data_IF_496345760671
#
_entry.id   IF_496345760671
#
_cell.length_a   1.000
_cell.length_b   1.000
_cell.length_c   1.000
_cell.angle_alpha   90.00
_cell.angle_beta   90.00
_cell.angle_gamma   90.00
#
_symmetry.space_group_name_H-M   'P 1'
#
loop_
_entity.id
_entity.type
_entity.pdbx_description
1 polymer ?
#
# COMPACT_ATOMS: atom_id res chain seq x y z
N UNK A 1 0.84 17.09 -27.81
CA UNK A 1 1.24 17.26 -26.87
C UNK A 1 0.34 18.27 -25.76
N UNK A 2 -0.26 17.94 -25.13
CA UNK A 2 -0.80 18.49 -23.89
C UNK A 2 0.44 19.18 -23.12
N UNK A 3 1.07 20.25 -23.44
CA UNK A 3 1.96 21.00 -22.49
C UNK A 3 1.49 20.87 -21.07
N UNK A 4 2.30 20.22 -19.93
CA UNK A 4 2.00 20.47 -18.44
C UNK A 4 2.15 22.01 -18.13
N UNK A 5 1.40 22.81 -17.29
CA UNK A 5 1.58 23.95 -16.99
C UNK A 5 3.42 23.63 -15.83
N UNK A 6 3.92 25.01 -16.14
CA UNK A 6 5.17 24.27 -15.06
C UNK A 6 4.48 24.41 -13.41
N UNK A 7 4.96 23.95 -12.76
CA UNK A 7 5.11 23.32 -11.45
C UNK A 7 6.40 22.76 -10.57
N UNK A 8 6.19 23.35 -9.38
CA UNK A 8 6.96 22.66 -8.79
C UNK A 8 6.37 22.21 -6.85
N UNK A 9 7.41 21.36 -6.17
CA UNK A 9 6.81 20.61 -5.16
C UNK A 9 8.14 19.93 -4.20
N UNK A 10 7.94 19.41 -3.03
CA UNK A 10 8.43 18.65 -2.28
C UNK A 10 8.26 17.53 -2.16
N UNK A 11 8.93 16.16 -2.20
CA UNK A 11 8.81 14.89 -2.16
C UNK A 11 9.31 14.83 -0.46
N UNK A 12 8.27 14.71 0.45
CA UNK A 12 8.00 14.35 1.73
C UNK A 12 7.12 12.82 2.20
N UNK A 13 7.52 11.86 2.94
CA UNK A 13 6.80 11.03 3.07
C UNK A 13 6.11 11.49 4.07
N UNK A 14 5.01 10.89 4.98
CA UNK A 14 4.80 11.44 6.22
C UNK A 14 5.09 10.85 7.70
N UNK A 15 5.90 9.85 7.24
CA UNK A 15 6.49 9.26 8.83
C UNK A 15 7.67 10.45 8.73
N UNK A 16 8.25 11.16 7.79
CA UNK A 16 9.60 11.93 7.83
C UNK A 16 8.91 13.40 8.83
N UNK A 17 7.07 13.45 9.31
CA UNK A 17 6.94 14.71 9.61
C UNK A 17 7.64 14.67 11.06
N UNK A 18 7.79 15.60 12.13
CA UNK A 18 7.78 15.83 13.29
C UNK A 18 6.35 14.96 13.63
N UNK A 19 6.83 14.27 15.08
CA UNK A 19 5.82 13.38 15.70
C UNK A 19 5.76 13.07 17.43
N UNK A 20 5.18 13.48 17.82
CA UNK A 20 5.11 12.86 19.44
C UNK A 20 5.19 11.53 19.40
N UNK A 21 4.94 10.73 18.76
CA UNK A 21 3.98 9.34 18.77
C UNK A 21 5.22 8.50 18.31
N UNK A 22 6.27 8.92 17.89
CA UNK A 22 7.97 7.75 17.11
C UNK A 22 7.70 7.46 16.17
N UNK A 23 6.67 8.68 15.57
CA UNK A 23 6.85 8.93 13.65
C UNK A 23 6.38 10.07 13.58
N UNK A 24 6.38 10.13 12.44
CA UNK A 24 5.45 11.21 11.93
C UNK A 24 3.95 10.58 10.93
N UNK A 25 3.03 11.43 11.51
CA UNK A 25 1.91 10.63 10.97
C UNK A 25 0.73 11.78 10.37
N UNK A 26 -0.62 11.78 9.96
CA UNK A 26 -1.70 12.23 9.69
C UNK A 26 -2.64 13.48 10.46
N UNK A 27 -1.61 13.88 11.60
CA UNK A 27 -2.10 14.53 12.46
C UNK A 27 -1.72 16.14 12.13
N UNK A 28 -1.64 17.06 13.01
CA UNK A 28 -1.60 18.14 12.73
C UNK A 28 0.03 19.12 11.95
N UNK A 29 1.21 18.06 12.17
CA UNK A 29 2.11 18.36 11.60
C UNK A 29 1.81 18.32 10.02
N UNK A 30 0.89 17.04 9.70
CA UNK A 30 0.91 17.36 8.09
C UNK A 30 -0.20 18.39 7.25
N UNK A 31 -0.92 19.40 8.54
CA UNK A 31 -1.54 20.31 8.08
C UNK A 31 -0.49 21.58 7.94
N UNK A 32 0.31 21.75 8.93
CA UNK A 32 1.26 22.73 9.09
C UNK A 32 2.29 22.38 7.80
N UNK A 33 2.64 21.20 7.38
CA UNK A 33 3.17 20.85 5.91
C UNK A 33 2.91 21.47 4.83
N UNK A 34 1.47 21.18 4.62
CA UNK A 34 0.53 21.91 3.88
C UNK A 34 0.78 23.24 3.52
N UNK A 35 0.35 24.20 4.59
CA UNK A 35 0.70 25.59 4.98
C UNK A 35 2.18 25.93 5.01
N UNK A 36 3.09 25.21 5.34
CA UNK A 36 4.40 25.52 4.47
C UNK A 36 4.40 25.35 2.84
N UNK A 37 4.00 24.62 2.17
CA UNK A 37 4.23 24.07 0.68
C UNK A 37 3.68 25.42 0.30
N UNK A 38 1.94 25.69 0.78
CA UNK A 38 1.77 26.69 -0.12
C UNK A 38 2.81 28.27 0.77
N UNK A 39 3.03 28.44 1.78
CA UNK A 39 3.80 29.89 1.57
C UNK A 39 4.91 30.10 0.96
N UNK A 40 5.19 28.79 0.69
CA UNK A 40 6.78 28.48 0.12
C UNK A 40 6.14 28.60 -1.77
N UNK A 41 5.10 28.80 -2.08
CA UNK A 41 4.54 28.52 -3.49
C UNK A 41 4.53 27.39 -3.95
N UNK A 42 4.75 26.40 -3.15
CA UNK A 42 4.57 25.01 -3.75
C UNK A 42 3.51 24.48 -4.98
N UNK A 43 3.31 23.54 -5.31
CA UNK A 43 1.90 22.99 -5.70
C UNK A 43 1.81 21.40 -5.83
N UNK A 44 2.77 21.00 -5.65
CA UNK A 44 3.18 19.03 -5.44
C UNK A 44 3.46 18.95 -3.94
N UNK A 45 2.82 17.83 -3.50
CA UNK A 45 3.87 16.96 -2.37
C UNK A 45 3.66 16.01 -2.74
N UNK A 46 4.64 15.41 -3.25
CA UNK A 46 5.34 13.84 -3.29
C UNK A 46 5.71 13.16 -2.35
N UNK A 47 4.74 11.87 -2.40
CA UNK A 47 4.98 10.89 -0.97
C UNK A 47 5.30 9.86 -1.56
N UNK A 48 6.06 8.69 -0.88
CA UNK A 48 6.27 7.60 -0.82
C UNK A 48 4.99 6.63 -1.24
N UNK A 49 5.00 5.05 -1.63
CA UNK A 49 3.60 4.07 -1.16
C UNK A 49 2.94 4.60 0.22
N UNK A 50 2.05 4.42 0.61
CA UNK A 50 1.02 4.78 1.99
C UNK A 50 0.91 3.60 2.47
N UNK A 51 1.20 2.33 1.92
CA UNK A 51 0.84 1.12 2.54
C UNK A 51 1.48 0.70 3.29
N UNK A 52 1.16 0.04 4.49
CA UNK A 52 1.50 -1.33 5.52
C UNK A 52 3.18 -1.42 5.32
N UNK A 53 4.28 -1.10 5.91
CA UNK A 53 5.60 -1.22 5.57
C UNK A 53 5.78 -2.86 5.90
N UNK A 54 6.78 -3.40 5.25
CA UNK A 54 7.23 -4.87 5.24
C UNK A 54 8.74 -5.04 5.48
N UNK A 55 9.17 -5.83 5.37
CA UNK A 55 10.68 -6.34 6.12
C UNK A 55 11.52 -5.01 5.30
N UNK A 56 12.00 -4.93 6.29
CA UNK A 56 13.34 -3.59 6.24
C UNK A 56 12.48 -2.47 6.14
N UNK A 57 11.20 -2.08 7.05
CA UNK A 57 10.44 -0.87 6.55
C UNK A 57 10.26 0.22 5.26
N UNK A 58 10.25 -0.84 4.33
CA UNK A 58 10.17 -0.43 3.09
C UNK A 58 8.45 -0.39 2.50
N UNK A 59 7.82 0.91 2.37
CA UNK A 59 6.93 1.18 1.95
C UNK A 59 6.65 0.25 0.27
N UNK A 60 7.36 -0.36 -0.62
CA UNK A 60 7.63 -0.85 -1.43
C UNK A 60 7.60 -2.08 -1.37
N UNK A 61 7.07 -2.58 -0.05
CA UNK A 61 7.34 -3.97 0.20
C UNK A 61 6.08 -3.85 1.00
N UNK A 62 4.94 -3.99 1.21
CA UNK A 62 3.93 -3.83 1.68
C UNK A 62 2.87 -5.38 1.63
N UNK A 63 2.05 -5.44 2.59
CA UNK A 63 1.20 -6.91 2.79
C UNK A 63 -0.37 -6.70 2.01
N UNK A 64 -0.20 -5.62 1.61
CA UNK A 64 -1.61 -5.04 0.67
C UNK A 64 -1.02 -4.27 -0.50
N UNK A 65 -1.51 -4.52 -1.61
CA UNK A 65 -1.74 -3.32 -2.78
C UNK A 65 -2.46 -2.13 -2.25
N UNK A 66 -3.41 -2.23 -1.48
CA UNK A 66 -4.79 -1.68 -1.41
C UNK A 66 -4.89 -0.75 0.23
N UNK A 67 -4.17 -1.35 0.87
CA UNK A 67 -4.20 -0.87 2.49
C UNK A 67 -3.60 0.19 2.78
N UNK A 68 -3.69 1.41 3.96
CA UNK A 68 -3.09 2.16 4.53
C UNK A 68 -1.87 1.75 5.43
N UNK A 69 -0.85 2.62 5.66
CA UNK A 69 -0.68 2.31 6.77
C UNK A 69 -1.01 2.75 8.18
N UNK A 70 -1.07 1.74 9.12
CA UNK A 70 -1.45 1.89 10.62
C UNK A 70 -0.83 2.85 11.56
N UNK A 71 0.43 3.04 11.15
CA UNK A 71 1.18 3.91 11.75
C UNK A 71 1.04 5.26 11.50
N UNK A 72 0.59 5.60 10.39
CA UNK A 72 0.69 7.02 9.85
C UNK A 72 -0.93 7.46 10.27
N UNK A 73 -1.69 6.84 11.45
CA UNK A 73 -3.22 7.15 11.80
C UNK A 73 -2.64 7.71 13.40
N UNK A 74 -3.16 9.03 12.87
CA UNK A 74 -3.04 9.85 14.06
C UNK A 74 -3.69 9.92 15.36
N UNK A 75 -2.68 9.03 17.09
CA UNK A 75 -3.49 9.10 18.16
C UNK A 75 -4.23 10.14 18.88
N UNK A 76 -3.80 11.43 18.50
CA UNK A 76 -4.34 12.93 19.17
C UNK A 76 -5.65 12.79 18.54
N UNK A 77 -6.25 12.77 17.72
CA UNK A 77 -7.43 12.37 17.32
C UNK A 77 -8.27 10.84 17.44
N UNK A 78 -7.86 10.01 17.56
CA UNK A 78 -8.65 9.20 18.61
C UNK A 78 -8.55 9.11 20.02
N UNK A 79 -7.31 10.11 20.34
CA UNK A 79 -8.39 11.02 21.61
C UNK A 79 -9.02 11.82 21.85
N UNK A 80 -9.05 12.78 20.72
CA UNK A 80 -10.01 13.74 20.57
C UNK A 80 -11.69 13.10 20.47
N UNK A 81 -11.62 12.20 19.77
CA UNK A 81 -12.85 10.85 19.93
C UNK A 81 -13.20 9.93 20.91
N UNK A 82 -12.23 10.56 22.18
CA UNK A 82 -12.28 9.80 23.40
C UNK A 82 -12.05 8.14 23.27
N UNK A 83 -11.65 7.61 22.51
CA UNK A 83 -11.07 6.45 22.06
C UNK A 83 -9.91 6.17 22.67
N UNK A 84 -8.97 6.98 23.56
CA UNK A 84 -8.44 6.89 23.88
C UNK A 84 -8.45 7.98 25.12
N UNK A 85 -7.76 8.10 26.84
CA UNK A 85 -7.62 8.47 27.08
C UNK A 85 -6.16 9.22 27.12
N UNK A 86 -5.61 10.39 28.40
CA UNK A 86 -4.42 10.73 28.20
C UNK A 86 -3.50 9.50 29.04
N UNK A 87 -4.38 8.84 29.74
CA UNK A 87 -3.67 8.02 30.45
C UNK A 87 -3.07 7.00 29.58
N UNK A 88 -3.86 6.58 28.33
CA UNK A 88 -3.11 5.57 27.34
C UNK A 88 -2.11 6.00 26.56
N UNK A 89 -2.00 7.37 26.77
CA UNK A 89 -0.96 8.21 25.11
C UNK A 89 0.51 8.39 26.73
N UNK A 90 0.38 7.85 27.76
CA UNK A 90 1.46 8.67 28.92
C UNK A 90 1.52 7.27 29.36
N UNK A 91 2.99 6.96 30.23
CA UNK A 91 3.91 7.90 29.58
C UNK A 91 4.38 7.30 28.38
N UNK A 92 5.30 8.37 27.62
CA UNK A 92 5.50 8.46 25.85
C UNK A 92 7.37 7.92 26.23
N UNK A 93 7.48 6.92 25.54
CA UNK A 93 8.93 6.55 25.55
C UNK A 93 9.92 7.45 24.75
N UNK A 94 10.97 7.56 25.28
CA UNK A 94 11.91 8.44 24.25
C UNK A 94 12.75 7.84 23.25
N UNK A 95 11.63 8.61 22.43
CA UNK A 95 12.02 8.67 20.55
C UNK A 95 13.03 9.31 20.36
N UNK A 96 13.79 8.64 19.72
CA UNK A 96 14.48 9.35 18.63
C UNK A 96 14.21 10.63 17.93
N UNK A 97 14.72 11.68 18.61
CA UNK A 97 14.84 12.60 17.06
C UNK A 97 15.26 12.81 16.07
N UNK A 98 14.84 12.84 14.97
CA UNK A 98 15.07 12.67 13.17
C UNK A 98 15.72 11.41 12.73
N UNK A 99 14.65 10.51 13.44
CA UNK A 99 14.99 9.10 12.81
C UNK A 99 13.75 8.07 13.66
N UNK A 100 12.36 7.25 12.65
CA UNK A 100 11.99 6.54 12.74
C UNK A 100 12.41 5.25 14.02
N UNK A 101 12.28 5.52 14.79
CA UNK A 101 12.82 3.79 15.36
C UNK A 101 11.60 2.82 15.07
N UNK A 102 11.17 2.07 14.14
CA UNK A 102 9.71 1.15 13.87
C UNK A 102 9.26 0.23 14.78
N UNK A 103 10.20 -0.40 15.49
CA UNK A 103 10.39 -1.24 16.24
C UNK A 103 9.44 -0.67 17.68
N UNK A 104 10.29 0.42 18.32
CA UNK A 104 10.05 1.29 19.28
C UNK A 104 8.57 2.28 18.67
N UNK A 105 8.12 2.71 17.69
CA UNK A 105 6.95 3.04 17.01
C UNK A 105 5.89 1.96 17.34
N UNK A 106 6.03 0.90 16.75
CA UNK A 106 5.14 -0.29 17.02
C UNK A 106 4.76 -0.89 17.57
N UNK A 107 5.34 -1.10 18.95
CA UNK A 107 5.22 -1.11 20.54
C UNK A 107 4.42 -0.20 20.90
N UNK A 108 4.61 0.75 20.37
CA UNK A 108 3.96 1.64 21.26
C UNK A 108 2.27 2.21 20.50
N UNK A 109 2.24 2.20 19.00
CA UNK A 109 1.27 2.62 18.58
C UNK A 109 -0.09 1.15 18.66
N UNK A 110 0.93 -0.02 17.88
CA UNK A 110 -0.23 -0.66 17.76
C UNK A 110 -1.36 -1.34 19.39
N UNK A 111 -0.26 -1.44 20.19
CA UNK A 111 -1.52 -1.43 21.62
C UNK A 111 -2.49 -0.58 21.65
N UNK A 112 -1.95 1.08 21.55
CA UNK A 112 -3.16 2.10 21.78
C UNK A 112 -4.30 1.97 20.36
N UNK A 113 -4.15 1.06 19.21
CA UNK A 113 -4.91 1.31 18.54
C UNK A 113 -5.59 0.03 18.53
N UNK A 114 -4.97 -0.45 19.15
CA UNK A 114 -6.13 -2.00 19.72
C UNK A 114 -7.55 -1.30 20.72
N UNK A 115 -6.50 -0.69 21.72
CA UNK A 115 -7.57 0.08 22.94
C UNK A 115 -8.44 1.10 22.04
N UNK A 116 -8.33 1.61 21.48
CA UNK A 116 -8.96 2.50 20.48
C UNK A 116 -10.04 1.95 20.22
N UNK A 117 -9.58 0.65 18.88
CA UNK A 117 -10.77 -0.16 18.20
C UNK A 117 -11.87 -0.17 19.03
N UNK A 118 -11.60 -0.98 20.46
CA UNK A 118 -12.12 -1.48 21.52
C UNK A 118 -12.92 -0.99 21.99
N UNK A 119 -12.96 0.28 22.69
CA UNK A 119 -13.51 1.37 22.91
C UNK A 119 -14.86 1.89 22.07
N UNK A 120 -13.75 1.92 20.55
CA UNK A 120 -14.92 2.24 19.38
C UNK A 120 -16.00 1.07 19.43
N UNK A 121 -15.82 0.16 19.18
CA UNK A 121 -16.73 -1.00 18.52
C UNK A 121 -17.64 -1.42 19.89
N UNK A 122 -16.95 -1.26 21.14
CA UNK A 122 -18.12 -1.12 22.54
C UNK A 122 -19.05 -0.13 23.07
N UNK A 123 -18.72 1.50 22.00
CA UNK A 123 -19.82 2.57 22.16
C UNK A 123 -20.81 1.91 21.18
N UNK A 124 -21.95 2.60 21.19
CA UNK A 124 -23.27 3.00 20.14
C UNK A 124 -23.31 4.18 19.87
N UNK A 125 -22.17 4.97 19.31
CA UNK A 125 -22.22 5.88 18.36
C UNK A 125 -22.75 5.26 17.07
N UNK A 126 -23.83 5.87 16.74
CA UNK A 126 -24.52 6.06 15.61
C UNK A 126 -23.93 6.41 14.29
N UNK A 127 -23.45 7.29 14.63
CA UNK A 127 -23.10 8.27 13.07
C UNK A 127 -21.95 7.75 13.14
N UNK A 128 -21.04 7.38 13.87
CA UNK A 128 -19.66 6.66 13.59
C UNK A 128 -19.29 5.64 13.15
N UNK A 129 -20.12 4.56 13.74
CA UNK A 129 -20.58 3.20 13.29
C UNK A 129 -21.29 3.00 11.77
N UNK A 130 -22.24 4.07 11.75
CA UNK A 130 -22.55 4.67 10.44
C UNK A 130 -21.83 4.54 8.96
N UNK A 131 -20.04 5.71 9.42
CA UNK A 131 -19.58 6.23 8.83
C UNK A 131 -18.36 4.35 8.65
N UNK A 132 -18.02 3.70 9.77
CA UNK A 132 -17.34 2.84 9.80
C UNK A 132 -18.35 1.68 8.75
N UNK A 133 -19.41 1.25 9.16
CA UNK A 133 -19.80 0.46 8.33
C UNK A 133 -20.45 0.57 7.08
N UNK A 134 -20.46 2.15 6.41
CA UNK A 134 -20.34 2.68 5.26
C UNK A 134 -18.44 2.14 4.28
N UNK A 135 -18.10 2.52 5.53
CA UNK A 135 -16.29 2.16 4.76
C UNK A 135 -16.07 0.77 4.62
N UNK A 136 -16.37 -0.04 5.35
CA UNK A 136 -16.82 -1.80 5.10
C UNK A 136 -16.92 -2.08 4.02
N UNK A 137 -18.59 -1.68 4.13
CA UNK A 137 -19.20 -2.15 2.78
C UNK A 137 -18.60 -1.38 1.15
N UNK A 138 -18.06 -0.31 1.13
CA UNK A 138 -17.35 0.39 0.17
C UNK A 138 -16.29 -0.73 -0.53
N UNK A 139 -15.30 -0.58 1.18
CA UNK A 139 -13.56 -1.23 0.31
C UNK A 139 -13.97 -2.59 0.87
N UNK A 140 -15.50 -3.68 0.68
CA UNK A 140 -15.14 -5.08 0.95
C UNK A 140 -14.40 -6.05 0.17
N UNK A 141 -14.25 -5.33 -1.66
CA UNK A 141 -13.85 -6.34 -2.20
C UNK A 141 -12.23 -6.06 -1.76
N UNK A 142 -11.34 -5.77 -1.13
CA UNK A 142 -9.78 -5.71 -0.70
C UNK A 142 -9.94 -6.05 0.75
N UNK A 143 -10.86 -5.00 1.60
CA UNK A 143 -11.06 -5.03 2.95
C UNK A 143 -11.23 -6.01 3.88
N UNK A 144 -11.64 -7.39 3.05
CA UNK A 144 -12.05 -8.31 3.61
C UNK A 144 -10.99 -9.34 3.92
N UNK A 145 -10.62 -9.34 2.38
CA UNK A 145 -9.00 -10.22 2.31
C UNK A 145 -7.98 -9.78 3.05
N UNK A 146 -7.90 -8.70 3.15
CA UNK A 146 -6.32 -7.42 3.79
C UNK A 146 -6.94 -7.90 5.30
N UNK A 147 -8.36 -7.81 5.91
CA UNK A 147 -8.45 -7.87 7.47
C UNK A 147 -8.31 -9.20 7.44
N UNK A 148 -8.46 -10.49 7.18
CA UNK A 148 -8.51 -11.39 7.11
C UNK A 148 -7.01 -12.42 7.29
N UNK A 149 -6.20 -11.81 6.30
CA UNK A 149 -4.90 -12.40 5.63
C UNK A 149 -4.34 -11.65 7.35
N UNK A 150 -4.41 -10.55 7.71
CA UNK A 150 -3.54 -9.62 9.07
C UNK A 150 -4.10 -10.21 10.01
N UNK A 151 -5.42 -11.05 9.98
CA UNK A 151 -5.45 -11.63 11.23
C UNK A 151 -4.67 -13.02 11.36
N UNK A 152 -4.84 -14.02 10.25
CA UNK A 152 -4.09 -15.28 9.88
C UNK A 152 -2.57 -15.13 10.10
N UNK A 153 -1.88 -14.02 9.46
CA UNK A 153 -1.11 -13.90 10.10
C UNK A 153 -0.40 -13.79 11.07
N UNK A 154 -1.08 -12.83 12.07
CA UNK A 154 -0.74 -12.78 13.40
C UNK A 154 -1.21 -13.99 14.31
N UNK A 155 -2.07 -14.95 14.00
CA UNK A 155 -2.11 -16.36 14.11
C UNK A 155 -0.61 -17.40 13.91
N UNK A 156 -0.11 -17.21 12.93
CA UNK A 156 0.40 -18.38 11.80
C UNK A 156 1.60 -17.64 11.05
N UNK A 157 1.95 -16.19 11.19
CA UNK A 157 3.07 -15.48 10.47
C UNK A 157 4.85 -15.39 10.68
N UNK A 158 4.28 -15.72 12.46
CA UNK A 158 5.67 -15.37 13.03
C UNK A 158 6.46 -16.50 12.73
N UNK A 159 7.93 -15.69 12.99
CA UNK A 159 9.14 -16.65 12.92
C UNK A 159 9.46 -16.86 11.58
N UNK A 160 9.37 -15.41 10.46
CA UNK A 160 9.35 -15.85 8.97
C UNK A 160 8.51 -16.41 8.46
N UNK A 161 7.26 -17.40 8.72
CA UNK A 161 6.80 -18.24 7.98
C UNK A 161 5.90 -17.05 7.20
N UNK A 162 5.64 -17.32 5.66
CA UNK A 162 4.73 -17.00 5.03
C UNK A 162 3.25 -17.80 4.48
N UNK A 163 2.85 -16.92 4.14
CA UNK A 163 1.14 -17.31 3.78
C UNK A 163 1.32 -18.90 2.99
N UNK A 164 2.14 -19.37 2.21
CA UNK A 164 2.23 -20.51 1.90
C UNK A 164 2.85 -21.99 2.99
N UNK A 165 3.09 -21.28 3.82
CA UNK A 165 3.32 -22.06 5.16
C UNK A 165 2.60 -22.32 6.17
N UNK A 166 1.48 -21.44 6.01
CA UNK A 166 0.06 -21.52 6.82
C UNK A 166 -0.71 -22.66 6.25
N UNK A 167 -1.77 -23.59 7.70
CA UNK A 167 -2.52 -25.28 7.76
C UNK A 167 -2.69 -24.51 5.93
N UNK A 168 -2.79 -25.96 5.32
CA UNK A 168 -3.15 -26.03 3.80
C UNK A 168 -4.19 -25.42 3.42
N UNK A 169 -5.63 -25.54 4.27
CA UNK A 169 -7.10 -25.41 4.37
C UNK A 169 -6.60 -23.83 3.88
N UNK A 170 -6.11 -23.00 5.08
CA UNK A 170 -6.34 -21.75 4.64
C UNK A 170 -5.30 -21.36 4.01
N UNK A 171 -4.19 -21.65 3.69
CA UNK A 171 -2.94 -21.17 2.70
C UNK A 171 -4.07 -21.43 1.07
N UNK A 172 -4.39 -22.62 1.17
CA UNK A 172 -5.41 -22.59 -0.14
C UNK A 172 -7.10 -22.37 -0.06
N UNK A 173 -7.19 -21.70 0.62
CA UNK A 173 -8.45 -20.99 0.93
C UNK A 173 -9.73 -21.72 0.87
N UNK A 174 -9.58 -22.32 1.40
CA UNK A 174 -10.60 -23.65 1.41
C UNK A 174 -12.13 -22.90 2.71
N UNK A 175 -13.56 -22.90 1.43
CA UNK A 175 -14.25 -21.68 1.85
C UNK A 175 -15.22 -22.45 3.64
N UNK A 176 -14.84 -23.52 3.93
CA UNK A 176 -14.85 -23.61 5.39
C UNK A 176 -14.32 -23.37 6.17
N UNK A 177 -12.87 -23.54 5.82
CA UNK A 177 -11.99 -23.36 6.85
C UNK A 177 -11.69 -21.70 6.69
N UNK A 178 -11.73 -20.82 6.17
CA UNK A 178 -12.27 -19.48 5.93
C UNK A 178 -13.07 -18.91 6.88
N UNK A 179 -14.26 -19.41 6.89
CA UNK A 179 -15.50 -19.33 7.44
C UNK A 179 -15.18 -19.77 8.86
N UNK A 180 -14.48 -21.06 9.48
CA UNK A 180 -13.91 -20.76 10.43
C UNK A 180 -13.11 -19.81 10.96
N UNK A 181 -12.16 -19.42 10.53
CA UNK A 181 -11.46 -18.86 10.33
C UNK A 181 -11.48 -16.76 10.93
N UNK A 182 -12.66 -16.74 10.60
CA UNK A 182 -13.32 -15.43 10.24
C UNK A 182 -14.12 -15.31 11.31
N UNK A 183 -14.67 -16.57 12.29
CA UNK A 183 -15.62 -16.60 13.18
C UNK A 183 -14.56 -16.02 14.29
N UNK A 184 -13.47 -17.26 14.23
CA UNK A 184 -12.58 -17.11 15.18
C UNK A 184 -11.57 -15.79 15.49
N UNK A 185 -11.42 -15.36 14.60
CA UNK A 185 -10.37 -14.21 14.44
C UNK A 185 -11.20 -12.59 14.42
N UNK A 186 -12.39 -13.04 14.94
CA UNK A 186 -13.58 -11.61 14.23
C UNK A 186 -13.22 -10.51 14.99
N UNK A 187 -12.37 -10.62 16.44
CA UNK A 187 -12.11 -9.39 17.00
C UNK A 187 -10.92 -8.21 16.40
N UNK A 188 -9.88 -9.51 15.76
CA UNK A 188 -9.08 -9.23 15.31
C UNK A 188 -9.06 -8.49 13.77
N UNK A 189 -9.81 -9.23 12.65
CA UNK A 189 -10.55 -8.42 11.71
C UNK A 189 -11.08 -7.34 11.87
N UNK A 190 -11.82 -7.26 12.86
CA UNK A 190 -12.42 -5.93 13.30
C UNK A 190 -11.43 -4.79 13.61
N UNK A 191 -10.56 -5.02 14.12
CA UNK A 191 -9.16 -4.29 14.67
C UNK A 191 -8.55 -3.98 13.07
N UNK A 192 -8.43 -4.50 12.41
CA UNK A 192 -7.54 -3.87 10.93
C UNK A 192 -8.89 -3.43 10.33
N UNK A 193 -10.03 -3.77 10.21
CA UNK A 193 -11.14 -2.63 9.50
C UNK A 193 -10.78 -1.67 10.37
N UNK A 194 -11.42 -1.21 11.35
CA UNK A 194 -10.96 0.27 12.34
C UNK A 194 -9.62 1.03 11.99
N UNK A 195 -8.64 0.25 11.93
CA UNK A 195 -7.17 0.99 11.35
C UNK A 195 -7.54 1.02 9.87
N UNK A 196 -8.15 0.47 8.69
CA UNK A 196 -8.08 0.97 7.34
C UNK A 196 -9.25 1.88 7.06
N UNK A 197 -9.88 2.10 8.22
CA UNK A 197 -10.96 3.20 7.98
C UNK A 197 -10.71 4.42 8.55
N UNK A 198 -9.49 4.09 9.73
CA UNK A 198 -9.15 5.70 10.26
C UNK A 198 -7.99 6.65 9.69
N UNK A 199 -6.95 4.99 8.95
CA UNK A 199 -6.13 5.37 7.95
C UNK A 199 -7.34 6.15 6.81
N UNK A 200 -7.79 5.73 6.13
CA UNK A 200 -8.71 6.30 5.20
C UNK A 200 -9.80 7.81 5.59
N UNK A 201 -9.83 7.52 6.25
CA UNK A 201 -10.89 9.13 6.67
C UNK A 201 -10.04 10.37 7.41
N UNK A 202 -8.58 10.00 8.29
CA UNK A 202 -7.04 10.87 8.31
C UNK A 202 -6.65 11.07 6.93
N UNK A 203 -6.42 10.40 5.89
CA UNK A 203 -5.71 10.75 4.86
C UNK A 203 -6.71 11.81 3.85
N UNK A 204 -8.08 11.52 3.72
CA UNK A 204 -8.87 11.74 3.31
C UNK A 204 -9.15 13.46 3.62
N UNK A 205 -9.07 13.53 4.67
CA UNK A 205 -8.80 15.23 5.34
C UNK A 205 -7.71 15.88 5.20
N UNK A 206 -6.83 15.03 5.33
CA UNK A 206 -5.49 15.72 4.57
C UNK A 206 -5.03 16.06 3.64
N UNK A 207 -5.85 15.11 2.02
CA UNK A 207 -5.93 15.39 1.13
C UNK A 207 -6.52 16.07 0.80
N UNK A 208 -7.61 16.56 1.19
CA UNK A 208 -8.99 17.21 0.73
C UNK A 208 -8.34 18.75 1.26
N UNK A 209 -7.65 19.01 2.53
CA UNK A 209 -6.80 20.39 2.84
C UNK A 209 -6.32 20.66 2.02
N UNK A 210 -5.47 19.98 1.40
CA UNK A 210 -3.93 20.32 0.37
C UNK A 210 -4.13 20.55 -0.83
N UNK A 211 -5.70 19.74 -1.41
CA UNK A 211 -6.04 20.25 -2.45
C UNK A 211 -7.09 21.74 -2.79
N UNK A 212 -7.58 22.29 -1.15
CA UNK A 212 -7.77 23.52 -1.05
C UNK A 212 -7.58 24.60 -0.93
N UNK A 213 -5.79 24.10 -0.66
CA UNK A 213 -4.66 25.28 -1.12
C UNK A 213 -4.18 25.03 -2.12
N UNK A 214 -4.72 24.14 -2.89
CA UNK A 214 -3.86 24.10 -4.80
C UNK A 214 -2.64 23.56 -4.56
N UNK A 215 -2.25 22.38 -3.40
CA UNK A 215 -1.01 21.27 -3.45
C UNK A 215 -1.79 20.27 -3.82
N UNK A 216 -1.67 19.16 -4.47
CA UNK A 216 -1.99 18.48 -5.51
C UNK A 216 -0.76 17.14 -4.46
N UNK A 217 -1.02 15.94 -4.07
CA UNK A 217 -0.56 14.91 -3.98
C UNK A 217 0.04 14.09 -4.98
N UNK A 218 1.38 14.06 -5.30
CA UNK A 218 1.98 13.34 -6.20
C UNK A 218 2.01 11.80 -5.07
N UNK A 219 1.26 10.70 -5.66
CA UNK A 219 1.72 9.12 -4.67
C UNK A 219 1.94 8.53 -6.06
N UNK A 220 2.70 7.27 -5.44
CA UNK A 220 3.76 6.76 -6.11
C UNK A 220 3.20 4.50 -5.69
N UNK A 221 3.27 4.29 -6.90
CA UNK A 221 2.46 2.80 -6.78
C UNK A 221 4.02 2.14 -7.07
N UNK A 222 4.46 0.74 -6.61
CA UNK A 222 5.10 -0.10 -6.90
C UNK A 222 4.60 -0.80 -8.16
N UNK A 223 5.37 -1.09 -9.09
CA UNK A 223 4.59 -2.14 -10.18
C UNK A 223 4.51 -3.29 -9.43
N UNK A 224 5.43 -4.12 -8.88
CA UNK A 224 4.98 -5.51 -8.39
C UNK A 224 4.38 -5.34 -6.91
N UNK A 225 3.63 -6.58 -5.74
CA UNK A 225 3.34 -6.68 -4.98
C UNK A 225 4.46 -7.22 -4.09
N UNK A 226 4.29 -7.62 -2.81
CA UNK A 226 5.12 -8.73 -2.10
C UNK A 226 4.60 -10.26 -2.06
N UNK A 227 5.55 -11.11 -1.99
CA UNK A 227 5.03 -12.59 -2.40
C UNK A 227 4.34 -12.48 -1.06
N UNK A 228 4.63 -12.03 0.38
CA UNK A 228 3.23 -12.09 1.69
C UNK A 228 2.79 -11.40 1.90
N UNK A 229 1.86 -11.19 0.77
CA UNK A 229 0.95 -10.38 0.88
C UNK A 229 -0.72 -10.71 0.65
N UNK A 230 -2.03 -10.19 0.97
CA UNK A 230 -3.08 -10.47 1.08
C UNK A 230 -3.57 -10.55 -0.64
N UNK A 231 -2.86 -9.55 -1.55
CA UNK A 231 -2.98 -9.51 -3.09
C UNK A 231 -2.38 -10.86 -3.42
N UNK A 232 -1.87 -11.45 -3.08
CA UNK A 232 -1.14 -13.07 -4.09
C UNK A 232 -2.06 -13.80 -3.33
N UNK A 233 -1.86 -13.93 -1.65
CA UNK A 233 -2.79 -14.78 -0.97
C UNK A 233 -3.82 -14.73 -1.47
N UNK A 234 -4.89 -14.18 -1.93
CA UNK A 234 -6.27 -13.95 -2.17
C UNK A 234 -6.68 -14.47 -3.84
N UNK A 235 -5.50 -13.86 -4.88
CA UNK A 235 -5.48 -13.60 -6.39
C UNK A 235 -4.29 -14.39 -6.89
N UNK A 236 -3.87 -15.80 -6.07
CA UNK A 236 -2.79 -16.65 -6.52
C UNK A 236 -3.22 -17.03 -8.10
N UNK A 237 -3.75 -17.16 -8.93
CA UNK A 237 -4.05 -17.11 -10.22
C UNK A 237 -3.76 -16.25 -11.32
N UNK A 238 -3.44 -14.73 -10.41
CA UNK A 238 -2.91 -13.68 -11.10
C UNK A 238 -1.44 -13.56 -11.07
N UNK A 239 -1.15 -14.54 -10.47
CA UNK A 239 0.54 -14.60 -10.35
C UNK A 239 1.52 -16.09 -10.57
N UNK A 240 2.65 -15.67 -11.19
CA UNK A 240 3.37 -16.85 -11.71
C UNK A 240 3.91 -17.74 -10.26
N UNK A 241 3.15 -18.37 -9.84
CA UNK A 241 3.04 -19.37 -8.91
C UNK A 241 2.98 -21.07 -8.94
N UNK A 242 3.71 -21.80 -8.21
CA UNK A 242 3.63 -23.56 -8.11
C UNK A 242 2.46 -23.70 -7.28
N UNK A 243 2.24 -24.95 -7.13
CA UNK A 243 1.02 -25.52 -6.26
C UNK A 243 0.94 -25.71 -5.10
N UNK A 244 2.00 -25.05 -4.66
CA UNK A 244 2.46 -24.68 -3.77
C UNK A 244 2.09 -23.03 -2.86
N UNK A 245 1.96 -22.26 -4.47
CA UNK A 245 1.60 -20.88 -4.12
C UNK A 245 2.85 -20.39 -4.13
N UNK A 246 4.02 -21.00 -4.04
CA UNK A 246 5.77 -20.12 -3.80
C UNK A 246 5.39 -19.41 -5.41
N UNK A 247 6.51 -18.53 -5.58
CA UNK A 247 6.74 -17.94 -6.95
C UNK A 247 8.25 -18.93 -7.62
N UNK A 248 7.55 -19.31 -9.30
CA UNK A 248 8.17 -20.12 -9.75
C UNK A 248 9.26 -19.17 -10.37
N UNK A 249 9.33 -17.76 -10.74
CA UNK A 249 10.19 -16.98 -11.37
C UNK A 249 9.99 -15.50 -10.00
N UNK A 250 10.68 -14.56 -9.91
CA UNK A 250 10.68 -13.12 -9.20
C UNK A 250 11.25 -12.77 -10.33
N UNK A 251 10.96 -10.95 -9.96
CA UNK A 251 11.19 -10.09 -10.52
C UNK A 251 12.84 -9.35 -9.86
N UNK A 252 13.15 -8.74 -10.79
CA UNK A 252 14.36 -8.06 -10.55
C UNK A 252 14.73 -7.08 -11.98
N UNK A 253 15.86 -7.02 -12.07
CA UNK A 253 16.59 -6.30 -13.29
C UNK A 253 18.23 -7.06 -13.29
N UNK A 254 18.09 -6.69 -14.89
CA UNK A 254 19.92 -7.63 -15.38
C UNK A 254 21.04 -6.85 -14.71
N UNK A 255 21.99 -7.42 -14.98
CA UNK A 255 22.91 -6.31 -14.61
C UNK A 255 23.43 -5.55 -15.88
N UNK A 256 23.85 -4.52 -14.97
CA UNK A 256 24.05 -3.09 -15.70
C UNK A 256 25.84 -2.32 -15.19
N UNK A 257 25.99 -1.82 -15.72
CA UNK A 257 27.16 -0.63 -15.68
C UNK A 257 27.31 0.03 -13.85
N UNK A 258 26.38 -0.40 -13.19
CA UNK A 258 26.08 -0.08 -11.98
C UNK A 258 25.91 -1.00 -10.94
N UNK A 259 25.29 -2.20 -11.63
CA UNK A 259 25.85 -3.51 -10.46
C UNK A 259 26.30 -4.72 -11.58
N UNK A 260 27.50 -5.50 -11.16
CA UNK A 260 27.94 -6.75 -11.64
C UNK A 260 26.53 -7.89 -11.99
N UNK A 261 25.74 -7.92 -10.85
CA UNK A 261 25.32 -8.93 -10.40
C UNK A 261 23.53 -8.57 -10.61
N UNK A 262 23.44 -7.23 -11.26
CA UNK A 262 21.50 -6.62 -11.31
C UNK A 262 21.08 -7.16 -9.58
N UNK A 263 20.15 -6.83 -9.76
CA UNK A 263 18.95 -6.58 -8.27
C UNK A 263 18.01 -7.81 -8.89
N UNK A 264 17.82 -8.52 -7.66
CA UNK A 264 17.49 -9.51 -7.15
C UNK A 264 16.24 -9.43 -6.05
N UNK A 265 14.62 -8.78 -6.37
CA UNK A 265 13.87 -8.34 -5.74
C UNK A 265 13.30 -8.99 -4.61
N UNK A 266 12.76 -10.24 -5.73
CA UNK A 266 12.13 -11.60 -4.57
C UNK A 266 10.59 -11.32 -5.08
N UNK A 267 10.08 -10.37 -5.64
CA UNK A 267 8.63 -10.25 -5.60
C UNK A 267 8.21 -11.17 -6.77
N UNK A 268 6.78 -11.98 -6.91
CA UNK A 268 6.14 -12.92 -7.72
C UNK A 268 5.94 -11.90 -8.80
N UNK A 269 6.36 -12.67 -10.15
CA UNK A 269 5.76 -11.84 -11.20
C UNK A 269 4.19 -12.00 -12.00
N UNK A 270 3.70 -11.06 -12.35
CA UNK A 270 2.32 -11.51 -12.73
C UNK A 270 1.99 -12.08 -13.98
N UNK A 271 1.16 -13.22 -13.94
CA UNK A 271 0.26 -13.98 -15.39
C UNK A 271 -0.23 -13.00 -16.00
N UNK A 272 0.20 -12.37 -16.83
CA UNK A 272 -0.42 -11.15 -17.62
C UNK A 272 -1.80 -11.75 -18.78
N UNK A 273 -1.54 -12.71 -19.37
CA UNK A 273 -2.64 -13.73 -19.84
C UNK A 273 -3.40 -13.62 -18.93
N UNK A 274 -3.01 -14.02 -17.28
CA UNK A 274 -4.67 -13.99 -16.53
C UNK A 274 -5.29 -12.75 -16.36
N UNK A 275 -4.30 -11.60 -16.17
CA UNK A 275 -5.14 -10.32 -16.08
C UNK A 275 -5.76 -10.23 -17.53
N UNK A 276 -5.36 -9.93 -18.46
CA UNK A 276 -6.02 -9.74 -19.58
C UNK A 276 -7.66 -10.74 -19.86
N UNK A 277 -7.14 -12.16 -19.82
CA UNK A 277 -8.52 -12.92 -19.55
C UNK A 277 -9.54 -12.01 -18.66
N UNK A 278 -9.24 -11.51 -17.21
CA UNK A 278 -10.09 -10.70 -16.86
C UNK A 278 -9.97 -9.09 -16.78
N UNK A 279 -9.89 -8.88 -18.14
CA UNK A 279 -10.27 -7.45 -18.52
C UNK A 279 -9.43 -6.49 -18.13
N UNK A 280 -8.31 -6.86 -17.15
CA UNK A 280 -7.36 -6.18 -16.32
C UNK A 280 -8.12 -5.94 -15.11
N UNK A 281 -8.77 -6.31 -14.67
CA UNK A 281 -10.27 -5.97 -14.02
C UNK A 281 -9.27 -5.54 -12.23
N UNK A 282 -8.25 -6.26 -11.85
CA UNK A 282 -7.50 -6.02 -10.44
C UNK A 282 -6.71 -4.58 -10.29
N UNK A 283 -5.95 -4.51 -12.11
CA UNK A 283 -5.13 -3.21 -12.00
C UNK A 283 -5.76 -2.13 -11.81
N UNK A 284 -6.80 -2.03 -12.45
CA UNK A 284 -8.08 -1.01 -12.77
C UNK A 284 -8.32 -0.90 -11.24
N UNK A 285 -8.87 -1.89 -10.33
CA UNK A 285 -8.79 -1.78 -9.00
C UNK A 285 -7.95 -0.99 -8.44
N UNK A 286 -6.84 -1.40 -8.78
CA UNK A 286 -5.44 -0.90 -7.76
C UNK A 286 -5.33 0.17 -8.05
N UNK A 287 -5.22 1.00 -9.48
CA UNK A 287 -5.12 2.14 -9.61
C UNK A 287 -6.28 2.82 -9.01
N UNK A 288 -7.46 2.34 -9.34
CA UNK A 288 -8.28 3.43 -8.53
C UNK A 288 -8.29 3.49 -7.27
N UNK A 289 -8.14 2.66 -6.17
CA UNK A 289 -7.37 2.65 -4.74
C UNK A 289 -6.38 3.78 -4.77
N UNK A 290 -5.21 3.77 -5.54
CA UNK A 290 -4.40 4.65 -5.58
C UNK A 290 -4.75 5.90 -5.49
N UNK A 291 -5.54 5.97 -6.89
CA UNK A 291 -6.32 7.19 -7.65
C UNK A 291 -6.92 8.06 -6.23
N UNK A 292 -7.63 7.54 -5.10
CA UNK A 292 -8.57 7.50 -4.71
C UNK A 292 -7.47 8.74 -2.70
N UNK A 293 -6.56 7.85 -3.54
CA UNK A 293 -5.21 8.49 -2.11
C UNK A 293 -4.29 10.11 -2.42
N UNK A 294 -4.36 9.76 -4.40
CA UNK A 294 -3.57 10.58 -4.55
C UNK A 294 -4.33 11.66 -5.94
N UNK A 295 -3.68 12.59 -6.44
CA UNK A 295 -4.20 13.39 -7.89
C UNK A 295 -3.60 12.91 -8.39
N UNK A 296 -1.67 12.84 -8.55
CA UNK A 296 -1.12 11.81 -9.55
C UNK A 296 -0.68 10.47 -8.68
N UNK A 297 -0.55 9.63 -9.76
CA UNK A 297 -0.08 8.70 -10.14
C UNK A 297 1.68 8.06 -10.80
N UNK A 298 2.79 8.29 -9.63
CA UNK A 298 3.88 7.78 -10.27
C UNK A 298 3.74 6.73 -10.05
N UNK A 299 3.88 5.55 -11.09
CA UNK A 299 4.21 4.46 -11.14
C UNK A 299 5.88 3.99 -11.27
N UNK A 300 6.01 3.22 -10.53
CA UNK A 300 7.26 2.72 -10.29
C UNK A 300 7.75 1.87 -11.23
N UNK A 301 8.79 1.62 -11.95
CA UNK A 301 9.43 0.71 -13.12
C UNK A 301 8.30 0.56 -13.84
N UNK A 302 8.37 2.05 -14.40
CA UNK A 302 7.34 1.39 -15.79
C UNK A 302 7.73 0.73 -16.78
N UNK A 303 8.69 0.46 -17.16
CA UNK A 303 9.07 -0.25 -18.32
C UNK A 303 8.59 -2.00 -18.28
N UNK A 304 7.81 -2.30 -16.90
CA UNK A 304 7.62 -3.27 -16.71
C UNK A 304 6.30 -3.74 -17.61
N UNK A 305 5.97 -2.63 -17.87
CA UNK A 305 4.68 -2.65 -18.45
C UNK A 305 4.84 -3.03 -20.17
N UNK A 306 5.90 -2.59 -21.06
CA UNK A 306 6.17 -3.50 -21.91
C UNK A 306 7.11 -4.45 -21.95
N UNK A 307 8.34 -4.84 -20.86
CA UNK A 307 8.85 -5.94 -20.83
C UNK A 307 9.50 -6.10 -19.12
N UNK A 308 9.37 -7.44 -18.64
CA UNK A 308 10.39 -7.58 -17.75
C UNK A 308 11.44 -8.43 -17.42
N UNK A 309 11.98 -8.20 -16.61
CA UNK A 309 13.32 -8.83 -16.29
C UNK A 309 12.68 -9.98 -15.20
N UNK A 310 13.09 -11.46 -15.64
CA UNK A 310 12.63 -12.93 -15.22
C UNK A 310 13.51 -13.24 -14.48
N UNK A 311 13.57 -13.67 -12.78
CA UNK A 311 14.76 -14.54 -12.93
C UNK A 311 14.14 -16.01 -12.59
N UNK A 312 14.83 -16.80 -12.43
CA UNK A 312 14.42 -18.07 -12.01
C UNK A 312 14.17 -18.10 -10.44
N UNK A 313 13.19 -18.70 -9.40
CA UNK A 313 12.97 -17.99 -7.78
C UNK A 313 14.23 -19.95 -7.31
N UNK A 314 15.00 -19.97 -8.33
CA UNK A 314 16.10 -20.84 -7.17
C UNK A 314 17.16 -19.80 -7.54
N UNK A 315 17.18 -19.19 -8.73
CA UNK A 315 19.13 -18.53 -8.48
C UNK A 315 18.67 -17.79 -7.48
N UNK A 316 20.58 -17.49 -6.92
CA UNK A 316 20.64 -16.21 -6.04
C UNK A 316 20.63 -15.06 -6.49
N UNK A 317 21.08 -14.47 -7.49
CA UNK A 317 21.29 -13.33 -8.01
C UNK A 317 20.10 -13.20 -9.67
N UNK A 318 20.58 -11.82 -10.32
CA UNK A 318 19.58 -11.61 -11.13
C UNK A 318 20.42 -12.08 -12.29
N UNK A 319 21.26 -12.72 -12.29
CA UNK A 319 22.10 -12.81 -13.95
C UNK A 319 21.55 -13.26 -14.49
N UNK A 320 20.69 -14.59 -14.50
CA UNK A 320 20.18 -15.68 -15.07
C UNK A 320 18.81 -15.22 -14.90
N UNK A 321 18.67 -14.47 -15.46
CA UNK A 321 17.04 -14.19 -16.24
C UNK A 321 16.90 -13.68 -17.29
N UNK A 322 15.83 -12.88 -17.59
CA UNK A 322 15.58 -13.03 -19.38
C UNK A 322 14.41 -12.01 -18.82
N UNK A 323 14.26 -10.94 -20.64
CA UNK A 323 13.34 -10.19 -20.63
C UNK A 323 12.46 -11.15 -21.25
N UNK A 324 11.09 -10.63 -20.74
CA UNK A 324 9.43 -10.97 -20.67
C UNK A 324 8.71 -10.24 -21.27
N UNK A 325 7.79 -10.33 -22.49
CA UNK A 325 7.05 -9.38 -22.71
C UNK A 325 5.63 -8.92 -21.52
N UNK A 326 5.64 -7.67 -21.32
CA UNK A 326 4.42 -7.14 -20.34
C UNK A 326 3.19 -7.12 -21.28
N UNK A 327 2.29 -6.51 -20.77
CA UNK A 327 1.07 -5.90 -20.85
C UNK A 327 0.86 -5.53 -22.31
N UNK A 328 1.84 -4.50 -22.24
CA UNK A 328 1.52 -3.20 -23.26
C UNK A 328 0.59 -2.25 -22.75
N UNK A 329 -0.07 -1.61 -24.10
CA UNK A 329 -1.19 -0.62 -23.86
C UNK A 329 -2.46 -1.48 -23.50
N UNK A 330 -2.25 -2.43 -23.34
CA UNK A 330 -3.67 -3.24 -23.24
C UNK A 330 -4.42 -2.86 -22.25
N UNK A 331 -3.16 -2.69 -20.79
CA UNK A 331 -3.54 -2.46 -19.48
C UNK A 331 -3.89 -1.55 -18.72
N UNK A 332 -3.37 -0.05 -19.51
CA UNK A 332 -3.41 1.07 -19.82
C UNK A 332 -4.80 1.15 -20.78
N UNK A 333 -5.10 0.94 -21.64
CA UNK A 333 -6.49 1.02 -22.27
C UNK A 333 -7.63 1.09 -21.04
N UNK A 334 -7.56 -0.51 -20.56
CA UNK A 334 -8.26 -0.77 -19.38
C UNK A 334 -8.55 0.19 -18.27
N UNK A 335 -7.67 0.69 -18.03
CA UNK A 335 -7.14 2.25 -17.08
C UNK A 335 -8.38 2.98 -17.56
N UNK A 336 -7.90 3.19 -18.52
CA UNK A 336 -8.83 4.59 -19.44
C UNK A 336 -9.68 4.50 -19.40
N UNK A 337 -10.16 3.52 -19.71
CA UNK A 337 -12.00 3.44 -19.75
C UNK A 337 -12.35 3.33 -18.63
N UNK A 338 -12.22 3.11 -17.33
CA UNK A 338 -12.45 3.19 -16.09
C UNK A 338 -12.60 4.03 -15.47
N UNK A 339 -11.14 4.67 -15.64
CA UNK A 339 -10.65 5.77 -14.67
C UNK A 339 -9.99 7.55 -15.22
N UNK A 340 -9.97 6.97 -16.67
CA UNK A 340 -9.69 8.36 -17.34
C UNK A 340 -11.04 9.52 -16.95
N UNK A 341 -10.33 11.11 -16.83
CA UNK A 341 -11.24 12.29 -16.81
C UNK A 341 -11.43 12.78 -17.90
N UNK A 342 -12.93 13.52 -17.52
CA UNK A 342 -13.54 14.22 -18.89
C UNK A 342 -12.73 14.20 -20.32
N UNK A 343 -11.72 14.08 -20.49
CA UNK A 343 -10.57 14.18 -21.77
C UNK A 343 -9.84 12.68 -22.11
N UNK A 344 -10.43 12.06 -21.28
CA UNK A 344 -9.91 10.65 -21.52
C UNK A 344 -8.10 10.24 -20.91
N UNK A 345 -8.26 11.58 -20.24
CA UNK A 345 -6.26 11.57 -19.75
C UNK A 345 -6.49 10.65 -18.04
N UNK A 346 -5.27 9.81 -17.78
CA UNK A 346 -4.56 8.96 -16.73
C UNK A 346 -3.72 10.21 -16.31
N UNK A 347 -3.67 10.90 -14.94
CA UNK A 347 -2.72 11.49 -14.42
C UNK A 347 -1.23 10.17 -13.66
N UNK A 348 -1.10 9.77 -14.86
CA UNK A 348 -0.04 9.37 -14.61
C UNK A 348 1.42 9.66 -14.68
N UNK A 349 2.85 9.43 -13.88
CA UNK A 349 4.31 9.81 -14.22
C UNK A 349 4.69 8.52 -14.15
N UNK A 350 5.29 8.30 -15.96
CA UNK A 350 6.29 7.12 -15.60
C UNK A 350 7.51 7.35 -14.81
N UNK A 351 8.01 6.20 -14.38
CA UNK A 351 9.26 6.23 -13.74
C UNK A 351 10.07 5.40 -14.40
N UNK A 352 11.17 5.87 -15.74
CA UNK A 352 11.44 5.83 -16.47
C UNK A 352 12.64 5.67 -16.39
N UNK A 353 13.99 5.22 -15.20
CA UNK A 353 15.01 5.97 -14.96
C UNK A 353 15.82 4.53 -15.45
N UNK A 354 16.94 4.48 -15.81
CA UNK A 354 17.77 4.00 -15.96
C UNK A 354 18.18 2.95 -17.66
N UNK A 355 18.08 1.83 -18.31
CA UNK A 355 18.45 1.73 -18.89
C UNK A 355 17.15 1.56 -20.29
N UNK A 356 16.46 2.46 -20.98
CA UNK A 356 14.94 2.65 -21.62
C UNK A 356 15.18 2.22 -23.11
N UNK A 357 14.58 1.60 -23.65
CA UNK A 357 14.14 1.18 -24.81
C UNK A 357 13.68 2.19 -25.93
N UNK A 358 13.22 2.06 -27.16
CA UNK A 358 12.50 2.83 -27.67
C UNK A 358 11.18 2.24 -27.82
N UNK A 359 10.67 1.20 -27.98
CA UNK A 359 9.53 0.57 -27.21
C UNK A 359 9.21 0.89 -25.95
N UNK A 360 9.66 1.73 -24.84
CA UNK A 360 8.67 1.75 -23.58
C UNK A 360 8.66 3.61 -23.66
N UNK A 361 9.62 4.15 -24.63
CA UNK A 361 9.11 5.68 -25.10
C UNK A 361 7.92 5.72 -25.86
N UNK A 362 7.38 4.78 -26.73
CA UNK A 362 6.65 4.92 -27.71
C UNK A 362 5.01 4.64 -27.10
#
# INVERSE_FOLDING_TARGET
MTQLPRRNGVLLHPTSLPGAHGCGDLGLAAYHFVDWLRSAGQSLWQVLPLGSVGPGNSPYISPSAFAGNELLIDLGQLHDAGWLSEADLRPLPAFPTGRVDYDAARRYRLPRLRQAAKCFLARHDTAQSAAFARFCTTASAWLDDYALFMALDRAHGGDGRMWQDWPSTLAGRQPAALRAAQAEHADEIAFWKFCQWRFAEQWAAVKRYANSHRIEIVGDLPIFVAAHSADVWANPGLFDLDLQGRPRVVAGVPPDYFSATGQRWGNPLYRWSAHAAEGYRWWVARMRQTMSLCDVVRIDHFRGFESFWEIPATAETAIDGQWRPGPGEAVFAAMRRELADSQGRLPIIAEDLGIITPEVNA
#
